data_IF_680161165833
#
_entry.id   IF_680161165833
#
_cell.length_a   1.000
_cell.length_b   1.000
_cell.length_c   1.000
_cell.angle_alpha   90.00
_cell.angle_beta   90.00
_cell.angle_gamma   90.00
#
_symmetry.space_group_name_H-M   'P 1'
#
loop_
_entity.id
_entity.type
_entity.pdbx_description
1 polymer ?
#
# COMPACT_ATOMS: atom_id res chain seq x y z
N UNK A 1 33.85 -46.85 -4.14
CA UNK A 1 32.66 -46.68 -3.36
C UNK A 1 32.31 -45.47 -3.37
N UNK A 2 30.85 -45.83 -3.92
CA UNK A 2 30.10 -44.68 -4.10
C UNK A 2 29.46 -44.24 -2.49
N UNK A 3 29.71 -43.09 -2.12
CA UNK A 3 29.49 -42.56 -0.47
C UNK A 3 27.92 -42.94 -0.60
N UNK A 4 27.66 -43.62 0.43
CA UNK A 4 26.80 -43.85 1.30
C UNK A 4 25.12 -42.36 0.98
N UNK A 5 25.83 -41.35 1.32
CA UNK A 5 25.01 -40.02 1.17
C UNK A 5 24.65 -40.18 -0.84
N UNK A 6 25.63 -40.55 -1.77
CA UNK A 6 25.55 -39.96 -3.11
C UNK A 6 24.00 -40.67 -3.61
N UNK A 7 24.19 -42.22 -3.13
CA UNK A 7 22.89 -43.34 -3.03
C UNK A 7 21.68 -42.60 -2.34
N UNK A 8 22.00 -41.89 -1.57
CA UNK A 8 20.46 -41.35 -0.83
C UNK A 8 20.53 -40.08 -1.74
N UNK A 9 21.37 -39.21 -2.02
CA UNK A 9 20.75 -38.20 -2.87
C UNK A 9 20.11 -38.57 -4.40
N UNK A 10 20.08 -39.64 -4.99
CA UNK A 10 19.37 -39.50 -6.10
C UNK A 10 18.28 -40.26 -5.32
N UNK A 11 18.06 -41.10 -4.11
CA UNK A 11 16.61 -41.15 -3.80
C UNK A 11 15.85 -40.49 -3.37
N UNK A 12 16.59 -39.35 -2.89
CA UNK A 12 15.92 -38.19 -2.09
C UNK A 12 15.82 -37.34 -3.27
N UNK A 13 16.33 -37.02 -4.23
CA UNK A 13 16.12 -36.36 -5.79
C UNK A 13 14.68 -36.99 -6.28
N UNK A 14 14.82 -38.43 -6.46
CA UNK A 14 13.66 -39.36 -6.96
C UNK A 14 12.66 -39.15 -6.28
N UNK A 15 12.71 -39.36 -5.01
CA UNK A 15 11.22 -39.19 -3.70
C UNK A 15 10.91 -38.23 -3.74
N UNK A 16 11.65 -36.76 -3.93
CA UNK A 16 10.80 -35.49 -3.94
C UNK A 16 10.38 -35.10 -5.41
N UNK A 17 11.38 -35.39 -6.11
CA UNK A 17 10.51 -35.10 -7.84
C UNK A 17 9.22 -36.15 -7.91
N UNK A 18 9.23 -37.08 -7.43
CA UNK A 18 7.69 -38.12 -7.60
C UNK A 18 6.80 -37.15 -6.57
N UNK A 19 7.40 -36.84 -5.53
CA UNK A 19 5.83 -36.01 -4.68
C UNK A 19 5.56 -34.94 -5.43
N UNK A 20 6.30 -34.01 -6.23
CA UNK A 20 6.05 -32.69 -7.08
C UNK A 20 4.92 -33.28 -8.25
N UNK A 21 4.88 -34.27 -8.66
CA UNK A 21 4.57 -35.01 -9.77
C UNK A 21 2.89 -35.34 -9.93
N UNK A 22 2.62 -35.92 -8.47
CA UNK A 22 1.23 -36.57 -8.40
C UNK A 22 0.55 -36.07 -6.88
N UNK A 23 -0.26 -35.71 -7.01
CA UNK A 23 -1.59 -35.95 -5.16
C UNK A 23 -1.56 -37.12 -4.98
N UNK A 24 -0.64 -36.88 -3.75
CA UNK A 24 -0.33 -37.90 -3.00
C UNK A 24 -1.50 -37.71 -1.82
N UNK A 25 -2.13 -38.91 -1.31
CA UNK A 25 -2.99 -38.82 -0.09
C UNK A 25 -1.92 -38.46 1.32
N UNK A 26 -3.18 -37.67 2.22
CA UNK A 26 -1.79 -37.46 3.37
C UNK A 26 -1.11 -38.28 4.25
N UNK A 27 -1.87 -39.65 4.19
CA UNK A 27 -1.21 -40.51 5.00
C UNK A 27 0.26 -41.38 4.35
N UNK A 28 0.38 -40.72 2.80
CA UNK A 28 1.22 -40.99 2.14
C UNK A 28 2.39 -40.18 1.79
N UNK A 29 2.01 -38.91 2.33
CA UNK A 29 2.77 -37.66 2.64
C UNK A 29 3.70 -38.19 4.19
N UNK A 30 2.83 -38.33 4.97
CA UNK A 30 3.62 -38.77 6.45
C UNK A 30 4.46 -39.52 6.31
N UNK A 31 4.19 -41.28 5.23
CA UNK A 31 4.99 -42.01 5.59
C UNK A 31 6.46 -42.38 4.59
N UNK A 32 6.39 -40.97 3.71
CA UNK A 32 7.69 -40.35 2.64
C UNK A 32 8.39 -39.16 3.60
N UNK A 33 7.75 -38.64 4.13
CA UNK A 33 8.50 -37.28 4.65
C UNK A 33 9.34 -37.39 5.71
N UNK A 34 8.47 -38.18 6.95
CA UNK A 34 9.21 -38.21 8.05
C UNK A 34 10.30 -38.86 8.19
N UNK A 35 10.30 -39.64 7.56
CA UNK A 35 12.11 -40.25 7.78
C UNK A 35 13.14 -39.73 7.27
N UNK A 36 12.61 -38.70 6.16
CA UNK A 36 13.52 -37.64 5.18
C UNK A 36 13.52 -36.10 6.00
N UNK A 37 12.75 -35.58 6.58
CA UNK A 37 13.00 -34.41 7.45
C UNK A 37 13.83 -35.03 8.61
N UNK A 38 13.28 -36.15 9.47
CA UNK A 38 14.66 -36.35 10.43
C UNK A 38 15.94 -36.49 10.17
N UNK A 39 16.03 -37.46 8.97
CA UNK A 39 17.56 -37.45 8.18
C UNK A 39 18.29 -36.30 8.01
N UNK A 40 17.18 -35.13 7.50
CA UNK A 40 18.06 -33.91 6.68
C UNK A 40 17.25 -33.10 6.35
N UNK A 41 16.78 -32.54 8.03
CA UNK A 41 15.26 -31.27 7.33
C UNK A 41 15.63 -30.27 6.51
N UNK A 42 16.92 -29.76 6.84
CA UNK A 42 17.42 -28.36 5.87
C UNK A 42 17.25 -28.67 4.54
N UNK A 43 18.08 -29.87 3.96
CA UNK A 43 17.62 -29.72 2.73
C UNK A 43 16.13 -30.51 1.87
N UNK A 44 15.31 -30.61 2.89
CA UNK A 44 14.06 -31.36 2.48
C UNK A 44 13.53 -30.01 2.61
N UNK A 45 13.54 -29.12 3.50
CA UNK A 45 12.71 -27.50 3.60
C UNK A 45 13.41 -27.10 2.27
N UNK A 46 14.60 -26.69 2.04
CA UNK A 46 15.12 -26.21 0.61
C UNK A 46 14.55 -26.77 -0.49
N UNK A 47 14.21 -27.76 -0.80
CA UNK A 47 13.73 -28.50 -2.13
C UNK A 47 12.23 -28.37 -1.91
N UNK A 48 11.68 -28.03 -0.87
CA UNK A 48 10.32 -27.83 -0.72
C UNK A 48 10.00 -26.44 -1.18
N UNK A 49 10.53 -25.79 -0.69
CA UNK A 49 10.35 -24.21 -0.67
C UNK A 49 10.94 -24.01 -2.12
N UNK A 50 12.09 -23.84 -3.22
CA UNK A 50 12.51 -24.14 -4.39
C UNK A 50 11.30 -24.88 -5.46
N UNK A 51 10.39 -25.89 -5.03
CA UNK A 51 9.53 -26.41 -5.83
C UNK A 51 8.27 -25.66 -5.67
N UNK A 52 8.00 -25.43 -4.29
CA UNK A 52 7.04 -24.11 -4.24
C UNK A 52 7.28 -23.01 -5.40
N UNK A 53 8.02 -22.43 -5.23
CA UNK A 53 8.56 -20.91 -6.29
C UNK A 53 8.21 -21.36 -7.56
N UNK A 54 8.59 -22.77 -7.85
CA UNK A 54 8.52 -23.54 -9.39
C UNK A 54 7.21 -23.87 -9.68
N UNK A 55 6.26 -24.00 -8.94
CA UNK A 55 5.25 -24.54 -9.13
C UNK A 55 4.02 -23.71 -8.88
N UNK A 56 4.45 -23.22 -8.34
CA UNK A 56 3.19 -22.72 -6.75
C UNK A 56 3.04 -23.98 -5.93
N UNK A 57 2.76 -22.94 -4.16
CA UNK A 57 2.42 -23.26 -3.47
C UNK A 57 1.45 -24.73 -3.12
N UNK A 58 0.63 -24.61 -3.47
CA UNK A 58 -1.01 -25.13 -3.84
C UNK A 58 -0.89 -26.44 -4.61
N UNK A 59 0.17 -26.28 -5.68
CA UNK A 59 0.28 -27.55 -6.62
C UNK A 59 0.86 -28.84 -5.71
N UNK A 60 1.83 -28.46 -5.41
CA UNK A 60 2.75 -29.35 -4.27
C UNK A 60 2.13 -29.48 -2.84
N UNK A 61 0.71 -28.86 -2.24
CA UNK A 61 0.27 -29.13 -1.30
C UNK A 61 1.10 -29.12 0.19
N UNK A 62 1.97 -28.25 -0.26
CA UNK A 62 2.44 -27.59 0.60
C UNK A 62 2.08 -27.21 2.42
N UNK A 63 0.91 -26.73 2.73
CA UNK A 63 0.37 -26.80 4.14
C UNK A 63 0.52 -28.14 4.82
N UNK A 64 0.03 -29.28 3.73
CA UNK A 64 -0.30 -30.64 4.51
C UNK A 64 0.97 -31.11 5.11
N UNK A 65 2.17 -30.84 4.09
CA UNK A 65 3.35 -31.30 4.07
C UNK A 65 4.30 -30.46 5.75
N UNK A 66 3.97 -29.17 5.95
CA UNK A 66 4.14 -28.52 7.44
C UNK A 66 3.30 -29.05 8.12
N UNK A 67 2.15 -29.12 8.69
CA UNK A 67 1.38 -29.55 9.32
C UNK A 67 1.93 -31.06 9.99
N UNK A 68 2.33 -31.94 9.59
CA UNK A 68 3.10 -33.37 9.55
C UNK A 68 4.37 -33.49 9.48
N UNK A 69 4.72 -31.81 9.49
CA UNK A 69 6.26 -32.00 9.65
C UNK A 69 6.82 -32.19 11.39
N UNK A 70 7.99 -32.91 12.06
CA UNK A 70 7.69 -33.41 13.31
C UNK A 70 8.13 -31.88 14.22
N UNK A 71 8.05 -31.66 14.99
CA UNK A 71 8.48 -30.60 15.67
C UNK A 71 9.57 -30.41 16.47
N UNK A 72 10.33 -31.52 16.18
CA UNK A 72 11.74 -32.28 16.56
C UNK A 72 12.58 -31.35 15.66
N UNK A 73 12.12 -31.29 14.45
CA UNK A 73 13.53 -30.90 13.18
C UNK A 73 12.95 -29.70 13.16
N UNK A 74 12.82 -28.50 14.01
CA UNK A 74 12.51 -26.98 14.23
C UNK A 74 14.08 -27.00 15.14
N UNK A 75 14.57 -27.81 15.82
CA UNK A 75 15.63 -27.33 16.55
C UNK A 75 16.49 -26.57 15.53
N UNK A 76 17.06 -25.09 15.65
CA UNK A 76 17.95 -24.19 15.19
C UNK A 76 17.52 -23.59 13.77
N UNK A 77 16.34 -23.10 14.09
CA UNK A 77 15.32 -21.98 13.19
C UNK A 77 15.82 -22.42 11.64
N UNK A 78 15.66 -23.74 11.39
CA UNK A 78 16.29 -24.23 9.78
C UNK A 78 15.35 -23.65 8.74
N UNK A 79 14.01 -23.08 8.84
CA UNK A 79 12.86 -22.79 8.25
C UNK A 79 13.15 -21.14 7.95
N UNK A 80 13.60 -20.12 9.07
CA UNK A 80 13.92 -18.58 8.67
C UNK A 80 15.19 -19.05 8.04
N UNK A 81 16.33 -19.54 8.09
CA UNK A 81 17.48 -19.77 7.58
C UNK A 81 17.41 -19.82 6.27
N UNK A 82 16.43 -21.09 5.56
CA UNK A 82 16.18 -21.23 4.40
C UNK A 82 15.50 -20.27 3.86
N UNK A 83 14.41 -19.75 4.26
CA UNK A 83 13.59 -18.31 4.13
C UNK A 83 14.74 -16.82 4.01
N UNK A 84 15.27 -16.69 4.86
CA UNK A 84 16.43 -15.68 4.40
C UNK A 84 17.10 -15.65 3.22
N UNK A 85 17.54 -17.40 2.95
CA UNK A 85 18.32 -17.21 1.60
C UNK A 85 17.25 -16.66 0.34
N UNK A 86 16.08 -16.77 0.30
CA UNK A 86 15.00 -15.90 -0.48
C UNK A 86 15.07 -14.49 -0.12
N UNK A 87 14.31 -14.20 0.98
CA UNK A 87 14.20 -13.19 1.19
C UNK A 87 15.32 -11.68 0.92
N UNK A 88 16.71 -12.52 1.06
CA UNK A 88 17.74 -11.67 1.24
C UNK A 88 18.31 -11.40 -0.43
N UNK A 89 17.65 -12.16 -1.82
CA UNK A 89 17.98 -12.76 -2.88
C UNK A 89 17.57 -10.42 -3.32
N UNK A 90 18.72 -10.16 -4.03
CA UNK A 90 18.49 -8.72 -4.77
C UNK A 90 17.35 -8.98 -5.98
N UNK A 91 17.48 -9.80 -6.37
CA UNK A 91 15.79 -10.43 -7.67
C UNK A 91 15.51 -11.36 -7.53
N UNK A 92 14.21 -11.41 -7.09
CA UNK A 92 13.34 -12.40 -7.43
C UNK A 92 12.20 -12.09 -8.68
N UNK A 93 12.51 -13.45 -9.68
CA UNK A 93 10.95 -12.93 -10.42
C UNK A 93 9.59 -12.56 -10.28
N UNK A 94 8.70 -11.63 -10.60
CA UNK A 94 7.23 -11.57 -10.11
C UNK A 94 6.51 -13.35 -9.38
N UNK A 95 6.86 -14.18 -10.18
CA UNK A 95 6.09 -15.22 -9.90
C UNK A 95 6.87 -16.01 -9.21
N UNK A 96 8.12 -15.67 -8.46
CA UNK A 96 8.48 -16.22 -7.19
C UNK A 96 8.37 -15.50 -6.69
N UNK A 97 8.11 -14.17 -7.06
CA UNK A 97 7.79 -13.25 -5.52
C UNK A 97 6.36 -13.73 -4.94
N UNK A 98 5.62 -13.77 -5.60
CA UNK A 98 4.08 -14.02 -5.49
C UNK A 98 3.84 -15.54 -4.81
N UNK A 99 4.82 -16.40 -5.29
CA UNK A 99 4.98 -17.60 -5.13
C UNK A 99 5.56 -17.75 -3.36
N UNK A 100 6.40 -17.35 -2.96
CA UNK A 100 7.17 -17.24 -1.78
C UNK A 100 5.96 -16.39 -0.64
N UNK A 101 5.46 -15.02 -1.00
CA UNK A 101 4.56 -14.73 -0.44
C UNK A 101 3.41 -15.66 -0.07
N UNK A 102 3.15 -16.47 -0.57
CA UNK A 102 1.86 -17.75 -0.44
C UNK A 102 2.74 -18.57 0.25
N UNK A 103 4.35 -18.67 0.10
CA UNK A 103 4.92 -19.63 1.06
C UNK A 103 5.30 -19.52 2.21
N UNK A 104 5.10 -17.78 2.73
CA UNK A 104 5.47 -17.32 4.18
C UNK A 104 3.61 -18.03 4.43
N UNK A 105 2.78 -17.14 3.60
CA UNK A 105 1.73 -17.01 4.39
C UNK A 105 1.05 -18.75 5.31
N UNK A 106 1.34 -19.45 4.52
CA UNK A 106 1.28 -20.74 4.59
C UNK A 106 2.01 -21.22 5.47
N UNK A 107 3.38 -20.77 5.93
CA UNK A 107 3.81 -21.17 6.75
C UNK A 107 3.49 -20.51 7.93
N UNK A 108 3.28 -18.76 7.95
CA UNK A 108 2.59 -18.37 9.08
C UNK A 108 1.42 -19.26 9.62
N UNK A 109 0.67 -19.65 9.27
CA UNK A 109 -0.80 -20.06 8.84
C UNK A 109 -0.64 -21.23 9.80
N UNK A 110 0.29 -22.56 9.21
CA UNK A 110 0.66 -23.29 10.07
C UNK A 110 1.52 -23.38 11.80
N UNK A 111 1.90 -22.30 11.31
CA UNK A 111 2.98 -21.75 12.61
C UNK A 111 1.94 -21.92 14.11
N UNK A 112 0.88 -21.07 13.27
CA UNK A 112 0.15 -20.66 14.49
C UNK A 112 -0.22 -21.65 15.42
N UNK A 113 -0.70 -22.79 14.20
CA UNK A 113 -1.37 -24.77 14.83
C UNK A 113 0.02 -24.97 15.93
N UNK A 114 1.07 -25.07 15.13
CA UNK A 114 2.35 -25.75 15.54
C UNK A 114 3.15 -25.77 15.95
N UNK A 115 3.61 -24.13 15.75
CA UNK A 115 4.90 -23.25 16.35
C UNK A 115 5.65 -23.60 15.28
N UNK A 116 5.91 -24.20 14.19
CA UNK A 116 6.95 -24.34 13.06
C UNK A 116 7.84 -23.36 12.89
N UNK A 117 7.61 -22.23 12.67
CA UNK A 117 8.57 -21.04 13.29
C UNK A 117 8.69 -20.23 14.48
N UNK A 118 9.75 -19.43 14.67
CA UNK A 118 9.87 -18.90 15.67
C UNK A 118 9.63 -17.11 14.94
N UNK A 119 8.46 -16.59 15.16
CA UNK A 119 8.66 -15.23 14.77
C UNK A 119 9.27 -14.60 14.99
N UNK A 120 9.73 -14.61 16.24
CA UNK A 120 11.11 -13.32 16.86
C UNK A 120 12.26 -13.48 16.06
N UNK A 121 12.85 -14.50 15.69
CA UNK A 121 13.37 -15.46 15.04
C UNK A 121 13.41 -14.71 13.69
N UNK A 122 12.35 -15.29 12.82
CA UNK A 122 11.67 -14.51 11.62
C UNK A 122 11.71 -12.55 11.59
N UNK A 123 11.91 -11.91 12.28
CA UNK A 123 11.48 -10.64 12.90
C UNK A 123 12.90 -10.43 12.38
N UNK A 124 13.93 -10.72 13.23
CA UNK A 124 15.40 -10.38 13.62
C UNK A 124 15.99 -10.81 12.57
N UNK A 125 16.10 -12.19 11.81
CA UNK A 125 16.78 -12.66 10.77
C UNK A 125 16.53 -11.99 9.15
N UNK A 126 15.39 -11.94 8.91
CA UNK A 126 14.16 -12.07 7.32
C UNK A 126 13.87 -10.44 7.32
N UNK A 127 13.30 -9.75 9.00
CA UNK A 127 12.46 -8.77 8.59
C UNK A 127 13.28 -7.66 8.45
N UNK A 128 13.68 -7.73 9.80
CA UNK A 128 14.73 -5.80 10.20
C UNK A 128 16.08 -5.99 9.59
N UNK A 129 16.56 -6.73 9.00
CA UNK A 129 17.72 -6.51 8.37
C UNK A 129 17.71 -6.44 6.46
N UNK A 130 16.42 -6.36 6.09
CA UNK A 130 16.31 -6.25 4.89
C UNK A 130 15.32 -4.93 4.79
N UNK A 131 14.97 -4.49 6.01
CA UNK A 131 14.38 -2.88 6.17
C UNK A 131 15.61 -1.91 6.08
N UNK A 132 16.69 -2.26 5.70
CA UNK A 132 17.87 -1.21 5.25
C UNK A 132 17.76 -0.93 4.13
N UNK A 133 17.74 -2.14 3.31
CA UNK A 133 18.12 -2.18 1.41
C UNK A 133 17.06 -1.05 1.06
N UNK A 134 17.76 -1.63 -0.69
CA UNK A 134 16.99 -0.87 -1.49
C UNK A 134 15.19 -0.29 -1.67
N UNK A 135 14.63 0.06 -2.10
CA UNK A 135 12.95 0.50 -1.89
C UNK A 135 12.79 -0.87 -2.80
N UNK A 136 13.09 -1.46 -3.93
CA UNK A 136 12.13 -2.27 -4.39
C UNK A 136 12.40 -3.98 -3.70
N UNK A 137 13.71 -3.94 -2.30
CA UNK A 137 13.53 -4.97 -1.88
C UNK A 137 12.41 -4.62 -0.15
N UNK A 138 12.62 -3.46 -0.01
CA UNK A 138 11.78 -2.85 1.26
C UNK A 138 10.21 -3.07 0.78
N UNK A 139 10.11 -2.82 -0.36
CA UNK A 139 8.51 -3.01 -0.25
C UNK A 139 8.01 -4.73 -0.30
N UNK A 140 8.87 -5.65 -0.96
CA UNK A 140 8.28 -6.80 -0.90
C UNK A 140 9.17 -7.59 0.27
N UNK A 141 9.62 -6.83 1.45
CA UNK A 141 9.64 -7.00 2.93
C UNK A 141 8.43 -6.98 3.79
N UNK A 142 8.24 -5.79 3.50
CA UNK A 142 7.29 -5.11 4.00
C UNK A 142 5.60 -6.05 3.86
N UNK A 143 5.63 -6.24 2.49
CA UNK A 143 4.72 -7.47 1.84
C UNK A 143 4.20 -8.74 2.96
N UNK A 144 5.73 -8.90 2.93
CA UNK A 144 5.83 -10.70 3.23
C UNK A 144 5.58 -9.91 5.40
N UNK A 145 6.04 -9.15 5.44
CA UNK A 145 5.64 -8.83 7.30
C UNK A 145 4.37 -8.63 6.84
N UNK A 146 3.70 -7.76 6.40
CA UNK A 146 1.72 -7.65 5.96
C UNK A 146 1.28 -8.87 6.27
N UNK A 147 1.71 -9.64 5.33
CA UNK A 147 0.68 -11.22 5.25
C UNK A 147 1.14 -11.68 7.00
N UNK A 148 2.26 -12.09 6.85
CA UNK A 148 2.74 -12.60 8.17
C UNK A 148 1.85 -11.78 9.66
N UNK A 149 2.15 -11.18 9.45
CA UNK A 149 1.30 -10.37 10.98
C UNK A 149 -0.48 -9.95 10.86
N UNK A 150 -1.16 -10.39 9.98
CA UNK A 150 -2.46 -10.56 9.17
C UNK A 150 -2.77 -11.74 9.31
N UNK A 151 -2.00 -12.57 9.33
CA UNK A 151 -2.83 -14.09 9.39
C UNK A 151 -2.23 -14.44 11.08
N UNK A 152 -1.45 -13.58 11.77
CA UNK A 152 -1.53 -14.30 13.28
C UNK A 152 -2.32 -13.68 13.90
N UNK A 153 -3.11 -12.05 13.42
CA UNK A 153 -3.61 -11.33 14.14
C UNK A 153 -5.36 -11.76 13.63
N UNK A 154 -5.46 -12.45 12.91
CA UNK A 154 -6.48 -12.91 12.67
C UNK A 154 -6.73 -14.02 13.63
N UNK A 155 -5.58 -14.97 13.84
CA UNK A 155 -6.13 -16.43 14.81
C UNK A 155 -5.61 -15.82 15.61
N UNK A 156 -5.18 -14.54 16.19
CA UNK A 156 -4.60 -14.60 17.78
C UNK A 156 -3.58 -14.87 18.78
N UNK A 157 -2.15 -15.62 17.79
CA UNK A 157 -1.75 -16.20 18.54
C UNK A 157 -0.10 -15.73 18.25
N UNK A 158 -0.10 -14.15 18.47
CA UNK A 158 0.72 -14.04 18.28
C UNK A 158 1.85 -13.16 19.43
N UNK A 159 2.92 -13.85 19.85
CA UNK A 159 4.17 -13.77 21.12
C UNK A 159 5.36 -13.07 20.35
N UNK A 160 5.37 -11.42 20.43
CA UNK A 160 6.68 -10.80 20.45
C UNK A 160 7.38 -10.38 21.35
N UNK A 161 8.90 -10.89 21.76
CA UNK A 161 9.24 -10.24 22.92
C UNK A 161 9.48 -8.68 22.59
N UNK A 162 9.66 -7.89 23.65
CA UNK A 162 9.40 -6.70 24.10
C UNK A 162 10.42 -5.86 23.25
N UNK A 163 11.53 -6.46 23.57
CA UNK A 163 13.54 -5.67 22.93
C UNK A 163 12.71 -6.45 21.46
N UNK A 164 12.57 -6.97 20.78
CA UNK A 164 12.09 -7.50 19.53
C UNK A 164 11.09 -6.27 18.90
N UNK A 165 10.33 -5.81 19.34
CA UNK A 165 9.16 -5.16 19.65
C UNK A 165 9.48 -3.97 19.07
N UNK A 166 10.05 -3.72 20.22
CA UNK A 166 10.61 -2.17 20.21
C UNK A 166 11.22 -2.22 19.00
N UNK A 167 12.34 -3.10 18.62
CA UNK A 167 13.57 -2.48 17.67
C UNK A 167 12.44 -2.33 16.42
N UNK A 168 11.70 -3.22 16.54
CA UNK A 168 11.11 -3.01 15.21
C UNK A 168 10.13 -2.16 14.75
N UNK A 169 9.18 -1.60 16.11
CA UNK A 169 8.79 -0.39 15.93
C UNK A 169 9.29 0.66 15.24
N UNK A 170 10.65 0.70 15.91
CA UNK A 170 11.88 1.99 15.73
C UNK A 170 11.86 2.05 14.32
N UNK A 171 12.54 0.66 13.59
CA UNK A 171 12.95 0.43 11.98
C UNK A 171 11.87 1.12 11.06
N UNK A 172 10.41 0.42 11.77
CA UNK A 172 9.19 1.17 10.66
C UNK A 172 9.11 2.05 10.97
N UNK A 173 9.24 3.05 12.42
CA UNK A 173 9.34 4.64 11.80
C UNK A 173 10.59 5.31 11.32
N UNK A 174 11.38 4.31 11.23
CA UNK A 174 12.24 5.06 10.30
C UNK A 174 12.37 5.14 9.01
N UNK A 175 11.99 4.38 8.61
CA UNK A 175 11.69 3.94 7.22
C UNK A 175 10.18 4.86 6.41
N UNK A 176 9.09 4.83 7.35
CA UNK A 176 8.36 5.76 7.69
C UNK A 176 8.19 7.20 7.09
N UNK A 177 9.25 7.71 8.05
CA UNK A 177 9.78 9.19 8.21
C UNK A 177 10.83 9.12 6.57
N UNK A 178 11.38 8.59 6.42
CA UNK A 178 12.06 8.54 4.84
C UNK A 178 11.22 8.34 3.54
N UNK A 179 10.16 7.60 3.83
CA UNK A 179 8.97 7.35 2.60
C UNK A 179 7.86 8.76 2.68
N UNK A 180 7.86 9.45 3.38
CA UNK A 180 7.10 10.88 3.69
C UNK A 180 8.38 12.16 3.21
N UNK A 181 9.32 11.74 3.65
CA UNK A 181 10.22 12.96 3.02
C UNK A 181 10.59 12.97 1.20
N UNK A 182 10.54 11.30 1.12
CA UNK A 182 10.50 11.58 -0.50
C UNK A 182 9.33 11.05 -1.29
N UNK A 183 8.49 11.38 -0.52
CA UNK A 183 7.10 11.50 -1.53
C UNK A 183 6.59 10.14 -1.77
N UNK A 184 6.72 9.19 -0.92
CA UNK A 184 7.06 7.48 -1.49
C UNK A 184 5.17 7.17 -0.30
N UNK A 185 4.33 7.31 -1.32
CA UNK A 185 2.67 6.89 -0.38
C UNK A 185 2.66 5.10 -0.50
N UNK A 186 3.01 4.56 -1.60
CA UNK A 186 3.12 3.08 -1.62
C UNK A 186 3.63 2.71 -0.63
N UNK A 187 4.77 3.05 -0.28
CA UNK A 187 5.41 2.61 0.84
C UNK A 187 5.23 2.58 2.41
N UNK A 188 4.85 3.72 2.21
CA UNK A 188 4.11 4.46 3.48
C UNK A 188 3.04 3.27 3.79
N UNK A 189 2.01 3.43 2.89
CA UNK A 189 0.86 2.50 3.40
C UNK A 189 1.07 1.13 3.30
N UNK A 190 2.00 0.68 2.96
CA UNK A 190 2.41 -0.75 3.44
C UNK A 190 2.66 -0.84 4.99
N UNK A 191 3.89 0.45 5.49
CA UNK A 191 4.31 0.49 6.75
C UNK A 191 3.12 1.16 7.66
N UNK A 192 2.07 1.57 7.08
CA UNK A 192 0.63 1.95 8.45
C UNK A 192 -0.10 1.10 8.24
N UNK A 193 -0.13 -0.17 7.27
CA UNK A 193 -0.83 -1.83 7.01
C UNK A 193 0.03 -2.26 8.03
N UNK A 194 1.50 -2.28 8.51
CA UNK A 194 2.15 -2.94 9.15
C UNK A 194 1.79 -2.60 10.89
N UNK A 195 1.73 -1.46 11.13
CA UNK A 195 1.02 -0.57 12.11
C UNK A 195 -0.02 -0.60 12.84
N UNK A 196 -1.04 -1.05 12.40
CA UNK A 196 -2.47 -1.51 12.18
C UNK A 196 -2.50 -2.85 12.68
N UNK A 197 -1.84 -3.69 12.11
CA UNK A 197 -1.62 -5.22 12.66
C UNK A 197 -1.06 -5.26 13.80
N UNK A 198 0.33 -4.62 13.59
CA UNK A 198 0.78 -4.23 15.57
C UNK A 198 0.06 -3.68 16.59
N UNK A 199 -1.33 -2.84 16.02
CA UNK A 199 -2.08 -2.31 16.96
C UNK A 199 -3.33 -3.37 17.87
N UNK A 200 -3.18 -4.54 16.93
CA UNK A 200 -4.29 -5.85 16.91
C UNK A 200 -3.84 -7.07 17.73
N UNK A 201 -2.34 -6.96 17.87
CA UNK A 201 -2.35 -7.81 18.42
C UNK A 201 -1.90 -7.91 20.10
N UNK A 202 -2.22 -9.11 20.94
CA UNK A 202 -2.22 -8.44 22.59
C UNK A 202 -0.87 -8.14 22.69
N UNK A 203 -1.22 -6.97 23.48
CA UNK A 203 0.12 -5.44 23.46
C UNK A 203 1.17 -5.91 24.63
N UNK A 204 2.50 -6.68 23.31
CA UNK A 204 3.79 -6.85 24.00
C UNK A 204 4.17 -6.57 25.45
N UNK A 205 4.47 -5.02 24.91
CA UNK A 205 4.41 -3.89 26.55
C UNK A 205 3.64 -4.00 27.47
N UNK A 206 3.52 -4.96 28.39
CA UNK A 206 2.39 -5.15 29.29
C UNK A 206 2.76 -4.19 30.28
N UNK A 207 4.19 -3.74 30.57
CA UNK A 207 4.09 -3.24 31.44
C UNK A 207 4.41 -1.34 30.96
N UNK A 208 4.17 -0.94 32.42
CA UNK A 208 3.84 0.53 32.11
C UNK A 208 5.26 1.24 31.87
N UNK A 209 6.44 1.00 31.91
CA UNK A 209 7.99 1.22 32.12
C UNK A 209 8.43 0.62 30.04
N UNK A 210 7.77 -0.46 29.90
CA UNK A 210 7.85 -0.94 28.53
C UNK A 210 7.51 0.18 27.53
N UNK A 211 6.22 1.40 28.20
CA UNK A 211 5.84 1.58 26.98
C UNK A 211 6.58 3.01 27.55
N UNK A 212 6.58 3.38 28.64
CA UNK A 212 7.21 4.72 28.88
C UNK A 212 8.44 4.72 27.62
N UNK A 213 8.90 3.93 28.19
CA UNK A 213 10.42 3.51 27.03
C UNK A 213 10.54 3.72 25.91
N UNK A 214 9.36 2.85 25.24
CA UNK A 214 8.95 2.69 23.94
C UNK A 214 8.36 4.29 23.43
N UNK A 215 7.44 5.41 24.30
CA UNK A 215 7.57 6.07 23.92
C UNK A 215 8.48 7.36 24.01
N UNK A 216 9.42 7.54 25.23
CA UNK A 216 10.70 8.10 24.52
C UNK A 216 11.84 7.57 23.73
N UNK A 217 11.40 6.46 23.09
CA UNK A 217 12.42 6.36 22.11
C UNK A 217 11.84 6.59 20.95
N UNK A 218 10.66 6.93 20.75
CA UNK A 218 10.05 7.44 19.57
C UNK A 218 9.51 9.00 19.30
N UNK A 219 10.14 9.59 20.93
CA UNK A 219 10.06 11.04 20.54
C UNK A 219 10.81 12.02 19.74
N UNK A 220 12.08 11.16 19.24
CA UNK A 220 12.98 12.07 18.31
C UNK A 220 12.63 12.02 16.98
N UNK A 221 11.19 11.16 17.05
CA UNK A 221 10.55 11.33 15.08
C UNK A 221 9.98 12.30 14.57
N UNK A 222 10.13 12.67 13.85
CA UNK A 222 8.53 13.75 13.28
C UNK A 222 7.56 13.71 13.99
N UNK A 223 6.32 14.60 14.24
CA UNK A 223 4.95 15.00 14.34
C UNK A 223 4.34 14.06 13.42
N UNK A 224 4.56 14.06 11.90
CA UNK A 224 4.07 13.57 10.92
C UNK A 224 4.34 12.15 10.98
N UNK A 225 4.97 11.40 11.35
CA UNK A 225 5.59 10.27 11.47
C UNK A 225 4.90 10.06 12.63
N UNK A 226 5.03 10.17 13.53
CA UNK A 226 4.26 10.01 15.19
C UNK A 226 3.18 9.76 14.87
N UNK A 227 2.37 10.75 14.28
CA UNK A 227 0.60 10.81 13.95
C UNK A 227 0.36 8.81 13.48
N UNK A 228 0.97 8.23 12.73
CA UNK A 228 1.17 6.78 11.85
C UNK A 228 1.02 5.99 13.42
N UNK A 229 1.79 6.16 14.64
CA UNK A 229 1.88 5.59 15.57
C UNK A 229 0.97 6.03 16.96
N UNK A 230 0.16 6.63 16.75
CA UNK A 230 -0.47 7.77 18.01
C UNK A 230 -0.97 6.52 18.68
N UNK A 231 -1.45 5.62 17.84
CA UNK A 231 -2.98 4.51 18.42
C UNK A 231 -1.78 3.27 19.36
N UNK A 232 -0.85 3.06 18.47
CA UNK A 232 0.44 2.05 19.70
C UNK A 232 0.66 3.18 20.86
N UNK A 233 1.05 4.64 20.31
CA UNK A 233 1.58 4.83 21.84
C UNK A 233 0.33 5.72 22.81
N UNK A 234 -0.89 5.14 22.73
CA UNK A 234 -1.59 5.35 23.58
C UNK A 234 -2.10 6.61 23.58
N UNK A 235 -1.51 7.25 22.17
CA UNK A 235 -2.44 8.83 22.12
C UNK A 235 -3.24 9.00 21.37
N UNK A 236 -4.39 9.72 21.94
CA UNK A 236 -6.14 9.27 21.86
C UNK A 236 -6.07 10.83 21.23
N UNK A 237 -5.25 12.02 21.37
CA UNK A 237 -5.67 13.21 20.51
C UNK A 237 -4.55 14.04 20.20
N UNK A 238 -4.79 15.00 19.32
CA UNK A 238 -3.60 15.47 18.56
C UNK A 238 -2.88 16.57 19.32
N UNK A 239 -3.46 17.15 20.46
CA UNK A 239 -2.94 18.14 21.25
C UNK A 239 -2.01 16.99 22.25
N UNK A 240 -1.86 16.06 22.50
CA UNK A 240 -1.18 15.04 23.32
C UNK A 240 0.00 14.67 22.40
N UNK A 241 -0.04 15.08 21.60
CA UNK A 241 0.87 14.17 20.65
C UNK A 241 2.48 15.60 20.12
N UNK A 242 1.53 16.71 19.75
CA UNK A 242 2.14 18.17 19.91
C UNK A 242 2.59 18.79 21.16
N UNK A 243 1.88 18.59 22.36
CA UNK A 243 2.09 19.50 23.28
C UNK A 243 1.84 20.94 23.05
N UNK A 244 1.05 21.17 22.32
CA UNK A 244 0.56 22.80 21.88
C UNK A 244 -1.03 22.41 21.54
N UNK A 245 -1.68 23.54 21.41
CA UNK A 245 -3.19 23.80 20.85
C UNK A 245 -2.02 24.49 19.51
N UNK A 246 -3.53 23.36 18.54
CA UNK A 246 -2.97 23.96 17.16
C UNK A 246 -4.32 24.76 16.74
N UNK A 247 -4.32 26.11 16.33
CA UNK A 247 -4.65 27.45 16.16
C UNK A 247 -4.32 27.17 14.34
N UNK A 248 -3.16 26.71 14.18
CA UNK A 248 -2.89 27.22 12.23
C UNK A 248 -2.93 25.82 11.08
N UNK A 249 -3.43 25.39 10.31
CA UNK A 249 -3.49 24.87 9.32
C UNK A 249 -2.24 24.55 9.21
N UNK A 250 -1.74 23.51 9.40
CA UNK A 250 -0.28 22.86 9.18
C UNK A 250 -0.23 21.17 8.67
N UNK A 251 1.13 20.92 8.12
CA UNK A 251 0.99 19.25 7.18
C UNK A 251 0.39 18.67 8.50
N UNK A 252 1.05 18.43 9.74
CA UNK A 252 0.88 17.55 10.47
C UNK A 252 -1.31 17.46 11.10
N UNK A 253 -1.16 18.95 11.12
CA UNK A 253 -3.15 18.39 11.63
C UNK A 253 -3.78 18.36 10.40
N UNK A 254 -3.83 18.50 8.79
CA UNK A 254 -4.08 17.94 7.77
C UNK A 254 -4.05 16.28 7.95
N UNK A 255 -2.63 15.68 8.09
CA UNK A 255 -2.04 14.37 8.12
C UNK A 255 -2.87 13.78 9.10
N UNK A 256 -3.13 14.05 10.30
CA UNK A 256 -3.88 13.45 11.66
C UNK A 256 -5.27 14.02 11.13
N UNK A 257 -6.11 14.58 10.56
CA UNK A 257 -7.26 14.66 10.07
C UNK A 257 -7.90 13.43 9.65
N UNK A 258 -7.23 13.29 8.05
CA UNK A 258 -7.26 12.41 7.46
C UNK A 258 -7.19 11.14 7.80
N UNK A 259 -5.91 11.12 8.78
CA UNK A 259 -5.96 9.55 8.95
C UNK A 259 -6.87 9.12 10.25
N UNK A 260 -6.94 9.62 10.94
CA UNK A 260 -7.82 9.63 12.35
C UNK A 260 -8.82 9.89 11.99
N UNK A 261 -9.38 10.52 10.79
CA UNK A 261 -10.51 11.17 10.78
C UNK A 261 -11.19 11.54 11.34
N UNK A 262 -10.69 13.15 12.16
CA UNK A 262 -10.60 13.79 13.00
C UNK A 262 -11.61 15.20 12.62
N UNK A 263 -12.97 15.12 12.22
CA UNK A 263 -13.68 15.89 11.65
C UNK A 263 -13.90 17.14 13.04
N UNK A 264 -14.12 16.99 14.25
CA UNK A 264 -14.05 17.43 15.06
C UNK A 264 -12.96 18.51 15.32
N UNK A 265 -11.98 18.20 15.24
CA UNK A 265 -10.59 18.78 15.36
C UNK A 265 -10.08 19.47 14.39
N UNK A 266 -10.96 19.20 12.63
CA UNK A 266 -10.83 19.96 12.06
C UNK A 266 -11.48 20.96 12.14
N UNK A 267 -12.67 20.92 12.20
CA UNK A 267 -14.03 21.91 12.85
C UNK A 267 -13.96 22.89 13.43
N UNK A 268 -12.91 22.54 14.77
CA UNK A 268 -12.48 23.84 15.74
C UNK A 268 -11.37 24.56 15.08
N UNK A 269 -10.43 23.93 13.95
CA UNK A 269 -9.18 24.55 13.99
C UNK A 269 -9.16 25.01 12.71
N UNK A 270 -9.73 24.72 11.75
CA UNK A 270 -9.36 25.18 10.47
C UNK A 270 -10.88 25.87 9.55
N UNK A 271 -12.05 25.08 9.92
CA UNK A 271 -13.44 25.42 9.13
C UNK A 271 -13.68 26.79 9.56
N UNK A 272 -13.55 27.48 11.05
CA UNK A 272 -13.84 28.86 11.31
C UNK A 272 -12.72 29.92 10.85
N UNK A 273 -11.98 29.10 9.91
CA UNK A 273 -10.79 30.37 9.15
C UNK A 273 -10.71 30.86 7.91
N UNK A 274 -10.74 31.88 7.69
CA UNK A 274 -10.61 32.24 6.65
C UNK A 274 -9.00 31.58 5.64
N UNK A 275 -9.32 30.34 5.16
CA UNK A 275 -7.86 29.96 4.49
C UNK A 275 -8.00 30.15 2.80
N UNK A 276 -6.94 31.17 2.57
CA UNK A 276 -6.50 30.80 0.60
C UNK A 276 -6.42 29.91 -0.04
N UNK A 277 -7.36 30.05 -1.52
CA UNK A 277 -6.77 28.81 -2.01
C UNK A 277 -5.58 28.22 -2.34
N UNK A 278 -4.53 28.89 -2.15
CA UNK A 278 -3.50 28.84 -2.30
C UNK A 278 -2.62 28.42 -0.69
N UNK A 279 -2.71 28.80 0.03
CA UNK A 279 -2.40 27.82 0.92
C UNK A 279 -3.31 26.49 1.34
N UNK A 280 -4.39 26.10 0.72
CA UNK A 280 -4.91 25.04 0.49
C UNK A 280 -4.07 24.18 -0.26
N UNK A 281 -3.80 24.52 -1.35
CA UNK A 281 -2.81 24.00 -2.72
C UNK A 281 -1.26 23.67 -1.79
N UNK A 282 -0.50 25.00 -1.14
CA UNK A 282 0.68 24.71 -0.46
C UNK A 282 0.81 23.31 0.33
N UNK A 283 -0.30 22.90 1.46
CA UNK A 283 -0.28 22.42 1.77
C UNK A 283 -0.92 20.78 1.52
N UNK A 284 -1.00 20.73 0.52
CA UNK A 284 -1.56 19.47 -0.12
C UNK A 284 -0.69 19.32 -0.99
N UNK A 285 0.36 20.27 -1.61
CA UNK A 285 1.42 19.67 -2.59
C UNK A 285 2.21 19.11 -1.60
N UNK A 286 2.27 19.65 0.20
CA UNK A 286 3.75 18.83 0.90
C UNK A 286 3.00 16.83 0.90
N UNK A 287 1.74 17.33 1.33
CA UNK A 287 1.04 16.04 2.11
C UNK A 287 0.58 14.82 0.87
N UNK A 288 0.08 15.09 0.03
CA UNK A 288 -0.45 14.40 -0.94
C UNK A 288 0.50 13.39 -1.69
N UNK A 289 1.60 14.06 -1.63
CA UNK A 289 2.72 12.54 -2.59
C UNK A 289 2.75 11.64 -1.88
N UNK A 290 2.58 11.70 0.00
CA UNK A 290 2.77 10.90 0.35
C UNK A 290 1.58 10.09 1.21
N UNK A 291 0.14 10.59 0.65
CA UNK A 291 -0.83 10.33 1.57
C UNK A 291 -1.40 9.02 0.68
N UNK A 292 -1.75 8.19 1.73
CA UNK A 292 -2.47 6.82 1.22
C UNK A 292 -3.55 6.78 0.41
N UNK A 293 -4.42 5.56 -0.17
CA UNK A 293 -5.08 5.99 -0.73
C UNK A 293 -6.79 6.80 -0.64
N UNK A 294 -7.03 6.08 0.88
CA UNK A 294 -7.88 6.32 1.85
C UNK A 294 -7.61 7.72 2.16
N UNK A 295 -6.69 8.15 2.52
CA UNK A 295 -6.12 9.59 3.05
C UNK A 295 -6.41 11.03 1.67
N UNK A 296 -6.51 10.85 0.50
CA UNK A 296 -6.75 11.23 -0.60
C UNK A 296 -7.90 11.48 -0.37
N UNK A 297 -8.46 10.31 -0.64
CA UNK A 297 -10.09 10.38 -0.20
C UNK A 297 -10.78 10.95 1.09
N UNK A 298 -10.15 10.74 2.37
CA UNK A 298 -10.45 11.91 3.04
C UNK A 298 -10.10 13.26 3.38
N UNK A 299 -8.78 13.79 2.59
CA UNK A 299 -8.94 15.01 1.92
C UNK A 299 -10.11 15.51 0.92
N UNK A 300 -10.08 14.88 -0.14
CA UNK A 300 -11.10 15.56 -1.12
C UNK A 300 -12.79 16.06 -0.06
N UNK A 301 -13.35 14.88 1.08
CA UNK A 301 -13.92 15.31 2.23
C UNK A 301 -13.63 16.51 2.70
N UNK A 302 -12.58 16.69 3.25
CA UNK A 302 -11.99 17.85 4.56
C UNK A 302 -12.52 19.06 3.49
N UNK A 303 -12.12 18.89 2.15
CA UNK A 303 -11.96 19.72 1.08
C UNK A 303 -13.43 20.23 0.66
N UNK A 304 -14.17 19.50 0.81
CA UNK A 304 -15.79 19.52 0.45
C UNK A 304 -16.30 20.33 1.65
N UNK A 305 -16.25 20.20 3.18
CA UNK A 305 -16.68 20.66 4.19
C UNK A 305 -16.21 22.09 4.19
N UNK A 306 -14.69 22.48 3.84
CA UNK A 306 -14.01 23.91 4.17
C UNK A 306 -14.93 24.61 2.58
N UNK A 307 -15.30 23.87 1.47
CA UNK A 307 -16.09 24.74 0.90
C UNK A 307 -17.57 24.79 1.11
N UNK A 308 -18.03 23.93 2.03
CA UNK A 308 -19.80 24.15 2.19
C UNK A 308 -19.60 25.41 2.52
N UNK A 309 -18.87 25.70 3.96
CA UNK A 309 -19.20 26.10 5.00
C UNK A 309 -19.11 27.54 5.34
N UNK A 310 -19.30 28.02 3.75
CA UNK A 310 -19.37 29.55 3.82
C UNK A 310 -18.76 30.98 4.21
N UNK A 311 -17.71 30.98 3.98
CA UNK A 311 -16.84 32.22 3.50
C UNK A 311 -16.00 31.86 2.14
N UNK A 312 -16.03 30.96 1.41
CA UNK A 312 -15.34 30.48 0.22
C UNK A 312 -16.18 30.33 -1.11
N UNK A 313 -17.27 29.96 -0.68
CA UNK A 313 -18.70 30.08 -1.70
C UNK A 313 -18.39 30.54 -3.02
N UNK A 314 -18.06 31.70 -2.58
CA UNK A 314 -17.67 33.01 -3.84
C UNK A 314 -16.50 32.59 -4.15
N UNK A 315 -15.25 32.29 -3.82
CA UNK A 315 -14.18 31.92 -5.35
C UNK A 315 -14.61 30.82 -6.16
N UNK A 316 -15.51 29.95 -6.06
CA UNK A 316 -15.87 29.23 -7.00
C UNK A 316 -16.89 29.59 -7.84
N UNK A 317 -18.11 30.53 -7.56
CA UNK A 317 -18.90 30.86 -8.06
C UNK A 317 -18.77 31.31 -9.35
N UNK A 318 -17.40 31.78 -9.83
CA UNK A 318 -17.72 32.30 -11.37
C UNK A 318 -16.48 31.32 -11.89
N UNK A 319 -17.02 30.29 -12.89
CA UNK A 319 -16.12 29.91 -13.71
C UNK A 319 -16.36 29.93 -14.78
N UNK A 320 -15.97 30.29 -15.88
CA UNK A 320 -16.63 30.89 -16.88
C UNK A 320 -16.55 29.32 -17.91
N UNK A 321 -15.51 28.78 -17.58
CA UNK A 321 -15.51 27.24 -18.57
C UNK A 321 -16.45 26.24 -18.29
N UNK A 322 -16.89 26.43 -16.81
CA UNK A 322 -17.61 25.34 -16.38
C UNK A 322 -19.01 25.56 -17.24
N UNK A 323 -19.08 24.19 -17.48
CA UNK A 323 -20.52 23.54 -18.60
C UNK A 323 -22.16 23.54 -17.42
N UNK A 324 -22.78 24.13 -17.93
CA UNK A 324 -24.16 24.78 -17.37
C UNK A 324 -24.69 23.14 -16.23
N UNK A 325 -25.26 23.42 -15.50
CA UNK A 325 -25.90 22.18 -14.34
C UNK A 325 -24.87 21.59 -13.76
N UNK A 326 -23.73 21.73 -13.93
CA UNK A 326 -22.45 21.32 -13.28
C UNK A 326 -22.59 21.94 -12.00
N UNK A 327 -22.33 20.78 -10.67
CA UNK A 327 -21.77 21.03 -9.40
C UNK A 327 -21.29 21.45 -9.31
N UNK A 328 -20.58 22.78 -8.77
CA UNK A 328 -19.47 23.99 -8.84
C UNK A 328 -18.86 23.46 -7.31
N UNK A 329 -19.53 22.74 -6.32
CA UNK A 329 -18.45 22.91 -5.43
C UNK A 329 -17.88 21.04 -5.38
N UNK A 330 -18.60 20.26 -6.37
CA UNK A 330 -17.88 19.00 -6.27
C UNK A 330 -16.52 19.77 -6.98
N UNK A 331 -17.10 19.86 -8.53
CA UNK A 331 -15.73 20.85 -9.22
C UNK A 331 -14.94 21.70 -8.99
N UNK A 332 -15.33 21.84 -7.73
CA UNK A 332 -14.36 22.84 -6.91
C UNK A 332 -12.98 21.80 -6.16
N UNK A 333 -13.45 20.83 -5.37
CA UNK A 333 -12.78 20.03 -4.98
C UNK A 333 -11.92 19.35 -6.24
N UNK A 334 -12.27 18.81 -7.45
CA UNK A 334 -12.02 17.96 -8.03
C UNK A 334 -10.64 19.02 -9.16
N UNK A 335 -10.48 20.13 -9.22
CA UNK A 335 -10.06 21.76 -9.42
C UNK A 335 -8.94 21.51 -8.35
N UNK A 336 -9.33 21.56 -7.17
CA UNK A 336 -7.74 21.48 -6.24
C UNK A 336 -6.93 20.45 -6.32
N UNK A 337 -7.80 19.53 -6.64
CA UNK A 337 -6.66 18.33 -6.74
C UNK A 337 -5.95 17.83 -8.38
N UNK A 338 -6.56 18.70 -9.43
CA UNK A 338 -6.01 19.02 -10.56
C UNK A 338 -4.83 19.67 -10.32
N UNK A 339 -4.88 21.42 -9.55
CA UNK A 339 -3.60 22.04 -9.34
C UNK A 339 -2.38 21.26 -8.48
N UNK A 340 -2.74 20.45 -7.78
CA UNK A 340 -1.93 20.24 -6.83
C UNK A 340 -1.25 18.63 -7.96
N UNK A 341 -1.84 18.10 -8.63
CA UNK A 341 -1.05 17.19 -9.46
C UNK A 341 -0.18 18.07 -10.57
N UNK A 342 -0.73 18.91 -10.78
CA UNK A 342 -0.16 19.84 -11.74
C UNK A 342 1.24 19.85 -11.15
N UNK A 343 1.29 20.95 -10.10
CA UNK A 343 2.50 21.02 -9.40
C UNK A 343 3.55 19.88 -9.03
N UNK A 344 2.92 19.13 -8.79
CA UNK A 344 3.52 17.97 -8.26
C UNK A 344 4.19 17.00 -9.25
N UNK A 345 3.50 17.19 -10.81
CA UNK A 345 3.95 16.60 -11.79
C UNK A 345 5.62 17.36 -11.87
N UNK A 346 5.04 19.14 -11.67
CA UNK A 346 6.49 19.49 -12.25
C UNK A 346 7.92 19.49 -11.14
N UNK A 347 7.07 19.08 -9.82
CA UNK A 347 8.74 18.97 -9.15
C UNK A 347 8.95 17.38 -9.49
N UNK A 348 10.47 17.63 -9.66
CA UNK A 348 11.21 16.57 -10.26
C UNK A 348 11.90 15.73 -8.87
N UNK A 349 11.16 16.34 -7.29
CA UNK A 349 11.80 15.47 -6.13
C UNK A 349 10.63 14.41 -5.38
N UNK A 350 9.38 14.67 -6.27
CA UNK A 350 8.19 13.32 -6.11
C UNK A 350 8.94 12.48 -6.67
N UNK A 351 8.87 11.41 -5.79
CA UNK A 351 9.22 10.28 -6.27
C UNK A 351 8.36 9.13 -7.02
N UNK A 352 7.18 9.18 -6.47
CA UNK A 352 6.16 7.42 -7.36
C UNK A 352 5.30 8.23 -7.95
N UNK A 353 5.53 9.25 -8.97
CA UNK A 353 4.39 9.74 -10.19
C UNK A 353 3.22 8.91 -10.58
N UNK A 354 3.37 7.72 -10.76
CA UNK A 354 2.40 6.96 -11.20
C UNK A 354 1.60 6.18 -9.52
N UNK A 355 2.02 6.41 -8.91
CA UNK A 355 1.16 6.30 -7.32
C UNK A 355 0.17 7.27 -7.43
N UNK A 356 1.00 8.58 -7.47
CA UNK A 356 0.02 9.84 -7.28
C UNK A 356 -1.24 9.60 -8.58
N UNK A 357 -0.68 9.34 -9.46
CA UNK A 357 -1.72 9.30 -10.97
C UNK A 357 -2.32 8.31 -10.29
N UNK A 358 -2.16 7.31 -9.80
CA UNK A 358 -3.56 6.60 -9.17
C UNK A 358 -4.16 6.83 -8.07
N UNK A 359 -3.70 7.60 -6.99
CA UNK A 359 -4.58 8.10 -6.09
C UNK A 359 -5.84 9.23 -6.31
N UNK A 360 -4.83 9.91 -7.48
CA UNK A 360 -5.47 11.45 -8.43
C UNK A 360 -6.94 10.86 -9.17
N UNK A 361 -6.56 9.94 -9.87
CA UNK A 361 -7.58 9.14 -10.53
C UNK A 361 -8.54 8.31 -10.05
N UNK A 362 -8.43 7.69 -8.71
CA UNK A 362 -9.31 7.14 -8.06
C UNK A 362 -10.10 8.14 -6.99
N UNK A 363 -9.34 9.08 -6.47
CA UNK A 363 -10.82 10.09 -5.68
C UNK A 363 -11.18 11.05 -6.40
N UNK A 364 -10.83 11.57 -7.93
CA UNK A 364 -11.76 12.45 -9.45
C UNK A 364 -12.61 11.00 -9.21
N UNK A 365 -12.66 9.64 -9.68
CA UNK A 365 -13.45 8.72 -10.14
C UNK A 365 -14.45 8.63 -9.06
N UNK A 366 -14.31 8.54 -7.75
CA UNK A 366 -15.12 8.28 -7.14
C UNK A 366 -16.00 9.64 -6.49
N UNK A 367 -15.49 10.41 -6.21
CA UNK A 367 -16.44 11.99 -6.62
C UNK A 367 -17.17 12.18 -7.84
N UNK A 368 -16.86 11.50 -8.78
CA UNK A 368 -17.75 11.48 -10.19
C UNK A 368 -18.83 10.92 -10.05
N UNK A 369 -18.36 9.32 -9.62
CA UNK A 369 -19.69 8.42 -9.11
C UNK A 369 -20.61 8.72 -8.43
N UNK A 370 -20.35 9.56 -7.62
CA UNK A 370 -21.52 10.59 -6.66
C UNK A 370 -22.28 11.36 -7.31
N UNK A 371 -22.11 11.38 -8.64
CA UNK A 371 -22.87 12.78 -9.49
C UNK A 371 -23.56 12.09 -10.87
N UNK A 372 -24.91 12.52 -11.12
CA UNK A 372 -25.08 11.81 -12.78
C UNK A 372 -25.37 12.51 -13.71
N UNK A 373 -24.75 13.67 -13.08
CA UNK A 373 -24.24 14.96 -14.83
C UNK A 373 -23.71 14.59 -15.80
N UNK A 374 -23.94 14.50 -16.89
CA UNK A 374 -22.94 13.94 -17.86
C UNK A 374 -21.94 15.30 -18.23
N UNK A 375 -22.44 16.17 -17.87
CA UNK A 375 -21.89 17.86 -18.13
C UNK A 375 -20.27 17.61 -17.24
N UNK A 376 -20.28 17.16 -16.30
CA UNK A 376 -18.91 17.26 -15.02
C UNK A 376 -17.88 16.05 -15.43
N UNK A 377 -18.43 15.24 -16.17
CA UNK A 377 -17.75 14.35 -16.86
C UNK A 377 -17.28 14.67 -17.85
N UNK A 378 -17.35 15.36 -18.88
CA UNK A 378 -16.53 15.59 -20.03
C UNK A 378 -16.14 17.37 -19.21
N UNK A 379 -16.12 18.08 -18.94
CA UNK A 379 -15.48 19.30 -18.07
C UNK A 379 -14.29 18.44 -17.21
N UNK A 380 -13.94 17.26 -16.61
CA UNK A 380 -13.23 16.76 -16.17
C UNK A 380 -12.26 15.89 -17.35
N UNK A 381 -12.86 15.15 -18.01
CA UNK A 381 -12.35 15.30 -19.31
C UNK A 381 -11.31 15.91 -20.12
N UNK A 382 -11.75 17.26 -20.34
CA UNK A 382 -11.29 18.51 -20.84
C UNK A 382 -10.56 18.81 -20.00
N UNK A 383 -9.93 18.78 -18.86
CA UNK A 383 -9.45 20.07 -17.95
C UNK A 383 -7.91 18.59 -17.54
N UNK A 384 -8.62 17.20 -17.96
CA UNK A 384 -6.82 16.02 -18.18
C UNK A 384 -6.61 16.48 -19.18
N UNK A 385 -7.37 16.61 -20.17
CA UNK A 385 -6.59 16.89 -21.49
C UNK A 385 -5.56 17.86 -21.83
N UNK A 386 -6.24 19.25 -21.09
CA UNK A 386 -5.25 20.22 -20.83
C UNK A 386 -3.58 19.69 -20.03
N UNK A 387 -4.11 19.73 -18.91
CA UNK A 387 -3.21 18.69 -18.18
C UNK A 387 -2.24 18.02 -18.78
N UNK A 388 -2.63 17.10 -19.39
CA UNK A 388 -2.19 15.81 -20.64
C UNK A 388 -1.25 17.02 -21.29
N UNK A 389 -1.43 18.19 -21.74
CA UNK A 389 -1.35 18.95 -23.10
C UNK A 389 0.37 19.79 -22.30
N UNK A 390 0.29 19.97 -21.22
CA UNK A 390 1.62 20.90 -20.33
C UNK A 390 2.27 20.42 -20.02
N UNK A 391 1.90 18.56 -19.09
CA UNK A 391 3.03 17.72 -18.73
C UNK A 391 3.33 16.45 -19.41
N UNK A 392 5.02 16.69 -19.58
CA UNK A 392 5.26 15.83 -20.63
C UNK A 392 4.78 14.37 -20.49
N UNK A 393 5.16 14.00 -19.03
CA UNK A 393 4.59 12.37 -19.32
C UNK A 393 3.00 11.90 -18.58
N UNK A 394 2.50 13.47 -18.81
CA UNK A 394 1.10 13.17 -18.21
C UNK A 394 -0.25 12.20 -19.25
N UNK A 395 0.76 12.12 -20.49
CA UNK A 395 -0.27 11.40 -21.63
C UNK A 395 -0.76 9.98 -21.13
N UNK A 396 0.56 9.65 -20.89
CA UNK A 396 1.33 7.67 -20.84
C UNK A 396 0.26 7.76 -19.26
N UNK A 397 0.56 8.52 -18.10
CA UNK A 397 -0.14 8.17 -17.04
C UNK A 397 -1.55 8.18 -16.81
N UNK A 398 -2.28 9.19 -17.91
CA UNK A 398 -3.19 9.34 -17.59
C UNK A 398 -4.45 8.69 -19.03
N UNK A 399 -3.81 8.25 -19.89
CA UNK A 399 -4.34 7.58 -21.06
C UNK A 399 -5.69 6.69 -20.61
N UNK A 400 -5.34 5.49 -19.67
CA UNK A 400 -6.24 4.91 -19.11
C UNK A 400 -7.52 5.74 -18.25
N UNK A 401 -7.26 6.68 -17.18
CA UNK A 401 -8.33 7.44 -16.97
C UNK A 401 -9.48 8.24 -17.79
N UNK A 402 -8.56 8.78 -18.56
CA UNK A 402 -9.19 9.28 -20.05
C UNK A 402 -10.10 8.22 -20.37
N UNK A 403 -9.70 6.99 -21.02
CA UNK A 403 -10.32 6.01 -21.80
C UNK A 403 -11.31 5.73 -21.02
N UNK A 404 -11.27 5.34 -20.01
CA UNK A 404 -12.38 5.26 -18.54
C UNK A 404 -13.43 6.41 -18.50
N UNK A 405 -13.21 7.65 -18.14
CA UNK A 405 -14.10 8.63 -18.36
C UNK A 405 -15.20 8.76 -19.63
N UNK A 406 -14.45 8.72 -20.79
CA UNK A 406 -14.90 8.89 -21.56
C UNK A 406 -15.89 7.44 -22.04
N UNK A 407 -15.75 6.13 -21.61
CA UNK A 407 -16.34 5.31 -21.28
C UNK A 407 -17.47 5.17 -20.71
N UNK A 408 -17.52 5.97 -19.64
CA UNK A 408 -18.50 5.93 -18.23
C UNK A 408 -19.61 7.54 -19.15
N UNK A 409 -19.31 8.60 -19.42
CA UNK A 409 -19.53 9.50 -20.20
C UNK A 409 -20.83 8.47 -21.25
N UNK A 410 -20.27 8.14 -21.76
CA UNK A 410 -21.18 7.13 -23.42
C UNK A 410 -22.33 6.26 -22.56
N UNK A 411 -21.66 5.85 -21.51
CA UNK A 411 -22.63 4.99 -20.87
C UNK A 411 -24.40 5.54 -20.10
N UNK A 412 -23.53 6.88 -19.78
CA UNK A 412 -24.51 7.81 -18.38
C UNK A 412 -25.34 8.99 -19.77
N UNK A 413 -24.64 8.87 -21.01
CA UNK A 413 -25.18 10.20 -22.04
C UNK A 413 -26.48 9.19 -22.52
N UNK A 414 -27.66 9.54 -22.48
CA UNK A 414 -28.74 8.87 -22.65
C UNK A 414 -29.56 9.41 -24.37
N UNK A 415 -29.25 10.66 -23.98
CA UNK A 415 -29.49 11.12 -25.21
C UNK A 415 -28.37 11.20 -26.92
N UNK A 416 -29.11 10.93 -27.71
CA UNK A 416 -27.90 10.35 -28.67
C UNK A 416 -27.50 11.73 -29.05
N UNK A 417 -28.12 12.97 -29.81
CA UNK A 417 -27.42 14.04 -30.09
C UNK A 417 -26.65 14.91 -29.28
N UNK A 418 -26.89 14.61 -28.19
CA UNK A 418 -25.90 15.53 -26.97
C UNK A 418 -24.63 14.53 -26.98
N UNK A 419 -24.74 12.75 -26.66
CA UNK A 419 -23.87 11.91 -27.28
C UNK A 419 -22.93 12.18 -28.10
N UNK A 420 -23.18 12.20 -29.52
CA UNK A 420 -22.49 13.17 -30.43
C UNK A 420 -21.70 14.16 -30.31
N UNK A 421 -22.13 15.58 -30.15
CA UNK A 421 -21.71 16.90 -29.74
C UNK A 421 -20.59 15.88 -28.50
N UNK A 422 -20.53 15.45 -27.58
CA UNK A 422 -19.88 14.82 -26.58
C UNK A 422 -18.43 14.31 -27.55
N UNK A 423 -18.45 12.92 -28.14
CA UNK A 423 -18.10 12.72 -28.64
C UNK A 423 -16.99 13.40 -29.35
N UNK A 424 -17.38 14.28 -30.24
CA UNK A 424 -16.47 14.91 -30.70
C UNK A 424 -15.92 15.87 -29.77
N UNK A 425 -16.76 16.84 -28.94
CA UNK A 425 -15.44 17.38 -28.08
C UNK A 425 -14.57 16.58 -27.35
N UNK A 426 -14.93 15.27 -26.91
CA UNK A 426 -13.46 14.32 -26.89
C UNK A 426 -12.68 14.11 -27.45
N UNK A 427 -13.10 14.22 -28.76
CA UNK A 427 -12.08 13.89 -29.93
C UNK A 427 -10.97 15.06 -30.26
N UNK A 428 -11.60 16.50 -29.78
CA UNK A 428 -11.08 17.27 -29.82
C UNK A 428 -10.32 17.53 -28.49
N UNK A 429 -10.37 17.41 -27.47
CA UNK A 429 -9.66 17.22 -26.86
C UNK A 429 -8.22 16.20 -26.49
N UNK A 430 -8.89 15.36 -27.09
CA UNK A 430 -7.28 14.60 -27.55
C UNK A 430 -6.64 14.91 -28.35
N UNK A 431 -7.24 15.34 -29.50
CA UNK A 431 -6.30 15.99 -31.02
C UNK A 431 -5.38 16.87 -30.50
N UNK A 432 -5.81 18.04 -29.25
CA UNK A 432 -4.82 19.20 -28.55
C UNK A 432 -3.81 18.42 -27.47
N UNK A 433 -3.76 17.30 -27.74
CA UNK A 433 -2.39 16.67 -26.47
C UNK A 433 -1.17 16.63 -27.43
N UNK A 434 -0.45 17.22 -26.95
CA UNK A 434 0.98 16.79 -27.89
C UNK A 434 1.16 15.52 -28.84
N UNK A 435 1.58 15.24 -29.90
CA UNK A 435 1.94 13.75 -30.47
C UNK A 435 2.78 13.34 -30.11
N UNK A 436 2.09 12.18 -29.13
CA UNK A 436 3.02 11.16 -28.73
C UNK A 436 2.67 9.40 -29.13
N UNK A 437 3.49 8.68 -29.26
CA UNK A 437 3.16 7.55 -29.36
C UNK A 437 1.40 7.25 -29.15
N UNK A 438 1.46 7.07 -27.80
CA UNK A 438 0.55 6.96 -26.90
C UNK A 438 -1.08 7.79 -27.01
N UNK A 439 -1.09 8.89 -27.65
CA UNK A 439 -2.07 9.79 -28.09
C UNK A 439 -2.58 8.79 -29.29
N UNK A 440 -1.93 8.11 -30.75
CA UNK A 440 -2.58 7.57 -31.30
C UNK A 440 -3.23 6.34 -30.76
N UNK A 441 -2.75 5.74 -29.52
CA UNK A 441 -3.72 4.59 -29.19
C UNK A 441 -4.56 4.98 -28.57
N UNK A 442 -4.59 6.34 -27.93
CA UNK A 442 -6.16 6.72 -27.68
C UNK A 442 -6.96 7.19 -28.69
N UNK A 443 -6.61 7.80 -29.40
CA UNK A 443 -7.08 8.29 -31.03
C UNK A 443 -7.80 7.08 -31.56
N UNK A 444 -6.91 6.09 -32.12
CA UNK A 444 -7.80 4.78 -32.59
C UNK A 444 -8.88 4.27 -31.59
N UNK A 445 -8.83 4.20 -30.23
CA UNK A 445 -10.01 3.79 -29.41
C UNK A 445 -11.15 4.67 -29.64
N UNK A 446 -10.74 6.12 -30.02
CA UNK A 446 -11.86 6.70 -29.57
C UNK A 446 -12.85 6.63 -31.37
N UNK A 447 -12.51 6.27 -32.23
CA UNK A 447 -12.63 5.70 -33.57
C UNK A 447 -13.63 4.94 -33.41
#
# INVERSE_FOLDING_TARGET
MVSMSILFWILLKGQLATFTRKTMTVDEAKKLFHPLIIQSPKKVLKTLIEQALLRGPKEINLSQIFLYMPTVCLFEDFLVSELLCYLSKDELLDNERKNLMQVIQIIMEVSCCTMIINFDAFLEKCIIPNLSNSDNKLYFTIECLNISLKVFTEQKEIYISSSIYVSFIKSLCSKMDVSIKSGNGMLKELIVTAFYYLEKMQNPCSSIEEKINLKSDLSHFPVTTRIYVAKLLEINSYEDLTRSESEELSEELWIWCCHHKDKALFHKCILNKVLSEMDLIQILMKTLPHCSKDEWLESANLIKELLMDSNHATILSNTPWLLPKCDHQVYGIIRCFMDCYYFLHEDQQTGNLQYITNCFSNTIMNLLSTQVDEHIFLNVFLAVCHLCSVCESGVTLLSSFLLRIQQLLQLICKDKDLRGYYLKLLYHGVKYIPDFDEKNSILEKFQ
#
